data_IF_190820150155
#
_entry.id   IF_190820150155
#
_cell.length_a   1.000
_cell.length_b   1.000
_cell.length_c   1.000
_cell.angle_alpha   90.00
_cell.angle_beta   90.00
_cell.angle_gamma   90.00
#
_symmetry.space_group_name_H-M   'P 1'
#
loop_
_entity.id
_entity.type
_entity.pdbx_description
1 polymer ?
#
# COMPACT_ATOMS: atom_id res chain seq x y z
N UNK A 1 34.28 16.79 2.55
CA UNK A 1 34.00 16.80 1.05
C UNK A 1 34.63 15.87 0.52
N UNK A 2 34.16 14.29 0.50
CA UNK A 2 34.18 13.26 0.42
C UNK A 2 33.67 12.89 -1.13
N UNK A 3 34.13 12.45 -2.28
CA UNK A 3 33.60 12.26 -3.41
C UNK A 3 33.60 10.65 -3.87
N UNK A 4 32.54 10.19 -3.94
CA UNK A 4 32.32 8.68 -4.40
C UNK A 4 33.13 8.09 -5.48
N UNK A 5 33.60 7.49 -5.88
CA UNK A 5 34.09 6.64 -7.13
C UNK A 5 33.35 6.68 -8.42
N UNK A 6 33.70 7.24 -9.40
CA UNK A 6 33.01 6.54 -10.73
C UNK A 6 33.21 4.96 -11.05
N UNK A 7 32.07 4.07 -11.19
CA UNK A 7 32.25 2.76 -11.64
C UNK A 7 32.16 2.76 -12.84
N UNK A 8 32.65 2.02 -13.39
CA UNK A 8 32.91 1.57 -15.13
C UNK A 8 31.79 0.91 -15.43
N UNK A 9 31.27 1.42 -16.23
CA UNK A 9 30.38 0.49 -17.28
C UNK A 9 30.97 -0.65 -18.00
N UNK A 10 30.45 -1.90 -17.50
CA UNK A 10 30.76 -3.14 -18.21
C UNK A 10 29.31 -3.18 -19.50
N UNK A 11 29.60 -2.83 -20.45
CA UNK A 11 28.80 -3.43 -21.86
C UNK A 11 28.82 -4.90 -21.44
N UNK A 12 27.65 -5.30 -21.93
CA UNK A 12 26.78 -7.03 -22.09
C UNK A 12 26.46 -6.82 -22.80
N UNK A 13 26.63 -7.33 -24.42
CA UNK A 13 25.90 -7.34 -25.77
C UNK A 13 24.56 -8.30 -25.27
N UNK A 14 23.80 -8.15 -25.55
CA UNK A 14 22.55 -9.42 -25.79
C UNK A 14 22.66 -10.17 -26.81
N UNK A 15 22.96 -10.64 -27.45
CA UNK A 15 22.60 -11.80 -28.52
C UNK A 15 21.06 -12.09 -28.89
N UNK A 16 21.29 -11.29 -29.84
CA UNK A 16 19.79 -11.62 -30.80
C UNK A 16 19.41 -13.01 -31.53
N UNK A 17 19.49 -14.61 -30.25
CA UNK A 17 18.56 -15.76 -30.66
C UNK A 17 17.60 -15.37 -31.22
N UNK A 18 17.80 -15.78 -33.12
CA UNK A 18 16.80 -16.11 -33.74
C UNK A 18 15.62 -17.24 -33.69
N UNK A 19 14.23 -16.73 -33.49
CA UNK A 19 13.42 -17.57 -34.53
C UNK A 19 12.56 -18.65 -33.13
N UNK A 20 11.35 -18.47 -33.08
CA UNK A 20 10.64 -19.45 -32.94
C UNK A 20 8.99 -19.31 -32.59
N UNK A 21 8.44 -18.94 -33.66
CA UNK A 21 6.73 -18.52 -34.04
C UNK A 21 5.87 -18.94 -32.77
N UNK A 22 5.69 -18.64 -31.76
CA UNK A 22 4.78 -18.66 -30.39
C UNK A 22 3.56 -17.80 -30.66
N UNK A 23 2.53 -18.52 -31.18
CA UNK A 23 1.04 -18.39 -31.05
C UNK A 23 0.72 -17.40 -30.51
N UNK A 24 -0.06 -16.12 -30.39
CA UNK A 24 -0.29 -15.09 -29.53
C UNK A 24 -1.46 -15.48 -29.05
N UNK A 25 -1.11 -15.45 -26.90
CA UNK A 25 -2.18 -15.33 -26.81
C UNK A 25 -1.57 -13.48 -26.49
N UNK A 26 -3.18 -13.06 -27.15
CA UNK A 26 -3.19 -11.60 -26.96
C UNK A 26 -3.68 -11.82 -25.16
N UNK A 27 -2.39 -10.88 -24.41
CA UNK A 27 -2.39 -11.03 -23.25
C UNK A 27 -3.66 -9.01 -23.13
N UNK A 28 -4.74 -9.73 -22.54
CA UNK A 28 -5.83 -8.84 -22.45
C UNK A 28 -5.14 -8.39 -20.53
N UNK A 29 -4.40 -7.22 -21.24
CA UNK A 29 -4.10 -6.55 -19.74
C UNK A 29 -5.49 -6.08 -18.79
N UNK A 30 -5.67 -7.11 -17.70
CA UNK A 30 -6.83 -7.02 -16.99
C UNK A 30 -6.47 -5.77 -16.32
N UNK A 31 -7.62 -4.91 -16.43
CA UNK A 31 -7.28 -3.81 -15.61
C UNK A 31 -8.04 -4.04 -14.39
N UNK A 32 -7.21 -3.38 -12.71
CA UNK A 32 -8.39 -3.69 -12.05
C UNK A 32 -9.46 -2.58 -12.02
N UNK A 33 -10.77 -2.76 -12.70
CA UNK A 33 -12.01 -2.43 -12.23
C UNK A 33 -12.23 -1.99 -10.97
N UNK A 34 -12.80 -1.13 -10.39
CA UNK A 34 -13.17 -1.39 -8.89
C UNK A 34 -14.40 0.18 -9.18
N UNK A 35 -15.53 0.09 -9.60
CA UNK A 35 -16.84 1.01 -9.90
C UNK A 35 -16.97 1.67 -8.53
N UNK A 36 -17.07 0.67 -7.49
CA UNK A 36 -17.55 1.07 -6.38
C UNK A 36 -17.23 1.76 -5.83
N UNK A 37 -15.42 2.47 -6.18
CA UNK A 37 -14.81 3.38 -5.86
C UNK A 37 -14.80 4.61 -6.14
N UNK A 38 -15.76 4.95 -7.14
CA UNK A 38 -16.76 6.19 -7.71
C UNK A 38 -17.15 6.93 -6.50
N UNK A 39 -18.08 6.08 -5.65
CA UNK A 39 -18.63 6.69 -4.56
C UNK A 39 -17.47 7.54 -4.05
N UNK A 40 -16.41 6.77 -3.35
CA UNK A 40 -15.50 7.67 -2.66
C UNK A 40 -15.45 9.06 -3.19
N UNK A 41 -15.03 8.99 -4.85
CA UNK A 41 -14.78 10.43 -5.57
C UNK A 41 -16.03 11.04 -5.46
N UNK A 42 -17.07 10.81 -5.51
CA UNK A 42 -18.08 11.43 -5.84
C UNK A 42 -18.96 12.31 -4.23
N UNK A 43 -18.95 11.34 -3.41
CA UNK A 43 -19.25 11.41 -1.43
C UNK A 43 -18.40 13.03 -1.56
N UNK A 44 -18.89 13.82 -0.58
CA UNK A 44 -18.21 14.91 0.13
C UNK A 44 -17.73 13.71 1.51
N UNK A 45 -16.51 14.53 1.25
CA UNK A 45 -15.39 13.59 2.56
C UNK A 45 -15.92 14.28 3.73
N UNK A 46 -15.91 13.72 4.64
CA UNK A 46 -15.95 14.48 6.29
C UNK A 46 -14.98 15.37 6.45
N UNK A 47 -15.18 16.38 7.38
CA UNK A 47 -14.07 17.18 7.29
C UNK A 47 -13.17 16.30 8.34
N UNK A 48 -12.27 16.75 8.41
CA UNK A 48 -10.98 16.19 9.34
C UNK A 48 -10.34 15.26 8.56
N UNK A 49 -9.72 14.54 9.44
CA UNK A 49 -8.41 13.40 9.17
C UNK A 49 -9.72 12.35 9.56
N UNK A 50 -9.55 11.33 8.59
CA UNK A 50 -10.42 9.65 8.54
C UNK A 50 -9.09 8.99 9.69
N UNK A 51 -8.16 8.91 9.69
CA UNK A 51 -7.31 7.88 10.65
C UNK A 51 -7.37 8.65 11.99
N UNK A 52 -7.18 9.73 12.20
CA UNK A 52 -7.47 10.19 13.70
C UNK A 52 -9.02 10.40 14.27
N UNK A 53 -10.30 9.98 13.09
CA UNK A 53 -11.86 9.64 13.52
C UNK A 53 -11.73 8.08 13.37
N UNK A 54 -11.17 7.51 12.97
CA UNK A 54 -11.39 5.98 13.20
C UNK A 54 -10.30 5.51 14.63
N UNK A 55 -9.27 6.28 14.90
CA UNK A 55 -8.29 5.79 15.73
C UNK A 55 -9.47 6.32 17.27
N UNK A 56 -10.05 7.37 17.23
CA UNK A 56 -10.88 7.76 18.29
C UNK A 56 -12.22 6.70 18.51
N UNK A 57 -12.61 6.13 17.54
CA UNK A 57 -13.64 5.03 18.01
C UNK A 57 -13.56 4.16 18.69
N UNK A 58 -14.49 3.70 19.33
CA UNK A 58 -14.75 2.76 20.10
C UNK A 58 -15.24 1.62 19.76
N UNK A 59 -15.85 1.22 18.41
CA UNK A 59 -16.71 0.03 17.79
C UNK A 59 -15.16 -0.31 16.81
N UNK A 60 -14.73 -0.92 16.61
CA UNK A 60 -13.37 -1.74 15.85
C UNK A 60 -14.17 -2.03 14.58
N UNK A 61 -15.16 -2.88 15.18
CA UNK A 61 -16.02 -3.30 14.08
C UNK A 61 -16.53 -2.55 12.75
N UNK A 62 -17.66 -2.12 13.68
CA UNK A 62 -18.20 -0.56 12.68
C UNK A 62 -17.03 0.53 11.83
N UNK A 63 -16.06 0.34 12.80
CA UNK A 63 -15.24 1.32 12.10
C UNK A 63 -14.01 0.75 11.22
N UNK A 64 -14.04 -0.81 10.95
CA UNK A 64 -13.26 -1.74 10.41
C UNK A 64 -11.94 -1.88 10.59
N UNK A 65 -11.21 -1.76 12.18
CA UNK A 65 -10.25 -2.11 12.64
C UNK A 65 -10.14 -3.36 12.80
N UNK A 66 -8.49 -3.62 12.37
CA UNK A 66 -8.92 -5.32 12.72
C UNK A 66 -7.79 -5.23 13.79
N UNK A 67 -6.71 -4.35 13.95
CA UNK A 67 -5.98 -4.16 15.18
C UNK A 67 -5.48 -2.68 15.37
N UNK A 68 -5.17 -2.86 17.26
CA UNK A 68 -4.52 -1.81 17.46
C UNK A 68 -3.31 -2.33 18.02
N UNK A 69 -2.32 -1.73 17.34
CA UNK A 69 -1.07 -1.57 18.26
C UNK A 69 -0.44 -0.13 19.22
N UNK A 70 0.64 -0.29 19.53
CA UNK A 70 1.44 0.45 20.53
C UNK A 70 1.16 2.28 20.16
N UNK A 71 1.68 2.09 18.36
CA UNK A 71 2.18 3.01 18.00
C UNK A 71 1.07 3.58 16.39
N UNK A 72 0.93 2.10 16.29
CA UNK A 72 0.20 1.96 15.19
C UNK A 72 -1.62 1.02 15.06
N UNK A 73 -2.26 1.52 14.21
CA UNK A 73 -3.28 0.52 13.85
C UNK A 73 -3.55 0.02 12.31
N UNK A 74 -4.17 -0.98 12.32
CA UNK A 74 -4.57 -1.59 10.87
C UNK A 74 -5.84 -1.74 10.85
N UNK A 75 -6.39 -0.90 9.70
CA UNK A 75 -7.66 -1.26 9.30
C UNK A 75 -8.03 -1.47 7.74
N UNK A 76 -9.32 -2.36 7.52
CA UNK A 76 -9.73 -2.63 6.30
C UNK A 76 -9.86 -1.25 5.43
N UNK A 77 -9.75 -1.13 4.27
CA UNK A 77 -10.02 0.07 3.14
C UNK A 77 -11.31 -0.02 3.08
N UNK A 78 -12.64 0.91 3.34
CA UNK A 78 -14.09 0.74 3.08
C UNK A 78 -14.21 1.26 1.61
N UNK A 79 -13.16 1.42 0.74
CA UNK A 79 -13.32 1.17 -0.94
C UNK A 79 -12.17 0.60 -1.13
N UNK A 80 -12.33 -0.77 -0.97
CA UNK A 80 -10.97 -1.50 -1.69
C UNK A 80 -10.85 -1.73 -3.07
N UNK A 81 -9.38 -1.79 -3.06
CA UNK A 81 -9.18 -2.13 -5.03
C UNK A 81 -9.50 -3.98 -4.86
N UNK A 82 -9.06 -4.60 -4.29
CA UNK A 82 -9.01 -6.40 -4.14
C UNK A 82 -9.47 -6.35 -2.79
N UNK A 83 -10.09 -7.57 -2.41
CA UNK A 83 -10.35 -8.07 -1.07
C UNK A 83 -8.72 -8.07 -0.31
N UNK A 84 -9.09 -7.85 0.95
CA UNK A 84 -8.01 -7.72 1.71
C UNK A 84 -7.02 -6.50 1.79
N UNK A 85 -7.98 -5.42 0.87
CA UNK A 85 -7.39 -4.38 0.84
C UNK A 85 -7.35 -3.73 2.21
N UNK A 86 -5.85 -3.36 2.91
CA UNK A 86 -5.44 -3.25 4.69
C UNK A 86 -4.95 -1.55 4.60
N UNK A 87 -5.05 -1.01 5.42
CA UNK A 87 -4.23 0.40 5.65
C UNK A 87 -3.72 -0.33 7.05
N UNK A 88 -2.38 0.87 6.88
CA UNK A 88 -1.69 0.76 8.21
C UNK A 88 -1.44 2.47 8.47
N UNK A 89 -2.00 2.71 9.57
CA UNK A 89 -1.64 4.34 9.99
C UNK A 89 -1.06 4.33 11.25
N UNK A 90 -0.37 5.25 11.74
CA UNK A 90 0.34 5.79 12.91
C UNK A 90 -0.82 6.52 13.64
N UNK A 91 -0.84 6.02 15.13
CA UNK A 91 -1.92 6.85 16.10
C UNK A 91 -1.45 8.01 15.99
N UNK A 92 -0.26 8.57 15.84
CA UNK A 92 0.02 10.16 15.34
C UNK A 92 -0.21 10.54 14.24
N UNK A 93 -0.99 12.20 14.14
CA UNK A 93 -1.50 12.73 12.76
C UNK A 93 0.01 13.56 12.15
N UNK A 94 0.68 12.66 11.67
CA UNK A 94 1.87 13.38 11.11
C UNK A 94 1.36 12.24 9.75
N UNK A 95 1.66 13.32 8.59
CA UNK A 95 1.43 12.91 7.05
C UNK A 95 2.60 12.85 6.61
N UNK A 96 4.36 13.07 6.83
CA UNK A 96 4.58 13.11 6.25
C UNK A 96 6.10 11.66 6.65
N UNK A 97 6.64 10.87 6.12
CA UNK A 97 6.89 9.84 6.74
C UNK A 97 8.81 9.61 7.55
N UNK A 98 9.26 11.06 6.77
CA UNK A 98 10.35 11.78 7.77
C UNK A 98 10.76 11.99 9.09
N UNK A 99 9.24 12.46 9.16
CA UNK A 99 8.87 12.66 11.10
C UNK A 99 8.35 12.10 11.95
N UNK A 100 8.35 10.69 10.93
CA UNK A 100 7.71 9.41 11.82
C UNK A 100 8.87 9.58 13.23
N UNK A 101 8.41 9.03 14.25
CA UNK A 101 9.83 8.48 15.02
C UNK A 101 10.20 6.76 14.30
N UNK A 102 11.30 6.65 14.77
CA UNK A 102 11.87 5.48 13.96
C UNK A 102 11.21 4.33 14.67
N UNK A 103 11.04 4.23 15.93
CA UNK A 103 9.64 3.11 16.32
C UNK A 103 8.55 2.83 16.06
N UNK A 104 7.73 3.54 15.91
CA UNK A 104 6.34 4.05 14.70
C UNK A 104 6.77 3.20 13.70
N UNK A 105 7.99 3.59 12.60
CA UNK A 105 8.48 2.92 11.52
C UNK A 105 8.50 1.32 11.80
N UNK A 106 9.20 1.21 12.87
CA UNK A 106 9.30 -0.33 13.04
C UNK A 106 7.96 -1.01 13.54
N UNK A 107 7.20 -0.48 14.37
CA UNK A 107 5.38 -1.09 14.41
C UNK A 107 5.17 -1.66 12.92
N UNK A 108 5.15 -0.18 12.28
CA UNK A 108 4.08 -0.53 10.75
C UNK A 108 4.58 -1.39 10.04
N UNK A 109 5.92 -1.83 10.18
CA UNK A 109 6.64 -2.52 9.19
C UNK A 109 6.60 -3.99 10.38
N UNK A 110 6.51 -4.07 11.13
CA UNK A 110 6.00 -5.41 11.84
C UNK A 110 4.74 -6.16 11.65
N UNK A 111 3.53 -4.96 11.61
CA UNK A 111 2.16 -4.63 11.48
C UNK A 111 2.39 -5.12 9.89
N UNK A 112 2.74 -4.82 9.09
CA UNK A 112 2.89 -5.19 7.63
C UNK A 112 3.17 -6.71 7.63
N UNK A 113 4.08 -7.06 8.00
CA UNK A 113 4.76 -8.39 7.72
C UNK A 113 3.09 -9.43 8.55
N UNK A 114 2.95 -8.97 9.71
CA UNK A 114 2.08 -10.02 10.63
C UNK A 114 0.17 -9.30 9.08
N UNK A 115 0.30 -8.68 8.63
CA UNK A 115 -1.00 -8.36 7.79
C UNK A 115 -0.74 -9.25 6.41
N UNK A 116 0.56 -9.25 6.08
CA UNK A 116 0.87 -10.08 4.92
C UNK A 116 0.34 -11.33 5.03
N UNK A 117 1.05 -12.00 6.23
CA UNK A 117 1.28 -12.97 6.86
C UNK A 117 -0.31 -13.93 6.74
N UNK A 118 -1.18 -13.21 7.44
CA UNK A 118 -2.80 -13.13 7.60
C UNK A 118 -3.55 -13.13 6.05
N UNK A 119 -3.38 -12.31 5.04
CA UNK A 119 -3.89 -12.44 3.52
C UNK A 119 -3.10 -13.46 3.19
N UNK A 120 -1.97 -14.17 3.15
CA UNK A 120 -1.67 -15.15 2.59
C UNK A 120 -1.84 -16.40 2.89
N UNK A 121 -2.27 -16.26 4.55
CA UNK A 121 -3.03 -18.10 5.03
C UNK A 121 -4.93 -17.53 4.28
N UNK A 122 -5.11 -16.67 4.15
CA UNK A 122 -7.01 -16.41 3.81
C UNK A 122 -7.03 -16.50 2.44
N UNK A 123 -6.27 -15.95 1.87
CA UNK A 123 -6.47 -15.66 0.20
C UNK A 123 -5.39 -16.39 -0.57
N UNK A 124 -4.43 -16.95 -0.04
CA UNK A 124 -3.48 -17.58 -1.17
C UNK A 124 -2.65 -16.87 -2.15
N UNK A 125 -3.02 -15.33 -2.19
CA UNK A 125 -2.43 -14.41 -3.06
C UNK A 125 -0.88 -15.02 -4.03
N UNK A 126 -1.06 -14.84 -5.18
CA UNK A 126 0.10 -14.55 -6.07
C UNK A 126 0.69 -14.27 -5.58
N UNK A 127 0.31 -12.70 -5.23
CA UNK A 127 0.99 -11.33 -4.71
C UNK A 127 0.65 -10.58 -4.37
N UNK A 128 1.62 -9.74 -3.51
CA UNK A 128 0.79 -8.33 -2.52
C UNK A 128 1.72 -6.93 -3.15
N UNK A 129 0.72 -5.83 -3.06
CA UNK A 129 1.75 -4.86 -2.98
C UNK A 129 1.79 -3.83 -1.77
N UNK A 130 2.84 -3.72 -1.35
CA UNK A 130 2.64 -2.57 -0.20
C UNK A 130 3.03 -1.37 -1.12
N UNK A 131 2.29 -0.12 -0.64
CA UNK A 131 2.38 0.96 -1.19
C UNK A 131 2.25 2.04 -0.37
N UNK A 132 3.01 3.09 -0.39
CA UNK A 132 3.07 4.14 0.18
C UNK A 132 2.92 5.84 -0.48
N UNK A 133 1.98 6.39 -0.20
CA UNK A 133 1.65 7.50 -0.87
C UNK A 133 1.67 8.87 0.08
N UNK A 134 2.82 9.22 -0.41
CA UNK A 134 3.40 10.87 0.38
C UNK A 134 3.42 11.89 -0.47
N UNK A 135 1.85 12.92 0.02
CA UNK A 135 0.92 14.18 -0.84
C UNK A 135 0.29 13.64 -1.99
N UNK A 136 -0.83 14.23 -2.27
CA UNK A 136 -1.88 14.51 -3.42
C UNK A 136 -1.73 14.30 -4.32
N UNK A 137 -0.23 14.50 -4.96
CA UNK A 137 -0.12 14.23 -6.57
C UNK A 137 0.42 12.51 -6.45
N UNK A 138 0.89 12.20 -5.77
CA UNK A 138 1.09 10.49 -5.51
C UNK A 138 -0.22 9.85 -4.73
N UNK A 139 -1.22 10.26 -4.93
CA UNK A 139 -2.35 9.75 -4.88
C UNK A 139 -2.79 9.44 -3.62
N UNK A 140 -2.02 10.07 -2.40
CA UNK A 140 -2.89 9.89 -1.14
C UNK A 140 -4.06 10.82 -1.26
N UNK A 141 -5.13 10.35 -1.01
CA UNK A 141 -6.42 10.80 -1.23
C UNK A 141 -7.08 10.98 0.31
N UNK A 142 -5.86 10.81 1.42
CA UNK A 142 -6.44 11.03 2.83
C UNK A 142 -5.73 11.78 3.16
#
# INVERSE_FOLDING_TARGET
>A
MNRLPKTSRHDKGYNLGSGTTATGRSGVTERLWAPWRMRYIIEDKPEGCLFCTKRGATDDRENHIVWRGERAFVLLNTYPYNNGHLMIAPHAHIADLEDLPPETLVEIMSLTQDAIRALKREFHPEGVNLVINLGAAAGAGI
#
